data_IF_472606796421
#
_entry.id   IF_472606796421
#
_cell.length_a   1.000
_cell.length_b   1.000
_cell.length_c   1.000
_cell.angle_alpha   90.00
_cell.angle_beta   90.00
_cell.angle_gamma   90.00
#
_symmetry.space_group_name_H-M   'P 1'
#
loop_
_entity.id
_entity.type
_entity.pdbx_description
1 polymer ?
#
# COMPACT_ATOMS: atom_id res chain seq x y z
N UNK A 1 5.77 -1.89 7.60
CA UNK A 1 4.11 -2.46 7.33
C UNK A 1 3.46 -1.29 7.72
N UNK A 2 2.44 -1.38 6.98
CA UNK A 2 1.37 -0.01 6.45
C UNK A 2 0.32 -0.62 7.22
N UNK A 3 -0.92 -0.38 8.74
CA UNK A 3 -2.03 -0.87 8.91
C UNK A 3 -3.06 -0.03 9.33
N UNK A 4 -3.77 -0.07 10.03
CA UNK A 4 -5.40 0.85 9.98
C UNK A 4 -4.90 1.54 11.71
N UNK A 5 -4.38 1.49 12.17
CA UNK A 5 -4.11 1.42 13.67
C UNK A 5 -2.64 2.25 13.96
N UNK A 6 -2.34 2.96 12.82
CA UNK A 6 -0.94 3.78 12.86
C UNK A 6 -1.66 5.53 12.78
N UNK A 7 -0.80 6.21 13.35
CA UNK A 7 -1.24 7.84 13.09
C UNK A 7 -0.88 7.76 11.84
N UNK A 8 -1.57 8.91 11.78
CA UNK A 8 -1.83 9.70 10.52
C UNK A 8 -0.37 9.85 9.99
N UNK A 9 0.63 10.65 10.85
CA UNK A 9 1.88 11.27 10.51
C UNK A 9 2.58 9.96 10.64
N UNK A 10 2.90 8.88 10.50
CA UNK A 10 3.61 7.56 10.58
C UNK A 10 2.87 7.35 9.33
N UNK A 11 1.92 6.86 8.69
CA UNK A 11 1.60 6.84 7.36
C UNK A 11 2.02 8.07 6.91
N UNK A 12 1.91 8.84 6.98
CA UNK A 12 2.56 9.82 5.95
C UNK A 12 3.84 10.38 5.54
N UNK A 13 4.73 9.37 6.45
CA UNK A 13 6.33 9.45 6.87
C UNK A 13 6.68 8.10 5.87
N UNK A 14 6.25 6.85 6.33
CA UNK A 14 5.86 5.69 5.17
C UNK A 14 6.02 5.62 3.65
N UNK A 15 5.06 6.34 3.23
CA UNK A 15 4.68 6.89 1.99
C UNK A 15 5.60 8.26 1.40
N UNK A 16 6.38 9.23 2.45
CA UNK A 16 6.96 9.90 1.79
C UNK A 16 8.68 8.98 1.45
N UNK A 17 9.08 8.05 2.28
CA UNK A 17 10.02 7.01 2.03
C UNK A 17 9.94 6.28 1.11
N UNK A 18 8.75 6.02 0.88
CA UNK A 18 8.17 5.00 -0.60
C UNK A 18 8.19 5.77 -1.85
N UNK A 19 7.30 6.98 -1.34
CA UNK A 19 7.22 7.90 -2.88
C UNK A 19 9.22 8.36 -3.11
N UNK A 20 9.89 8.64 -2.63
CA UNK A 20 11.23 8.86 -2.70
C UNK A 20 11.91 7.86 -3.12
N UNK A 21 11.84 6.10 -3.13
CA UNK A 21 12.08 5.52 -3.46
C UNK A 21 13.63 5.36 -2.47
N UNK A 22 13.55 5.96 -0.91
CA UNK A 22 14.18 5.34 -0.15
C UNK A 22 14.03 3.71 0.65
N UNK A 23 12.50 3.90 0.57
CA UNK A 23 11.90 1.88 0.34
C UNK A 23 11.59 1.80 -1.08
N UNK A 24 11.86 0.36 -0.89
CA UNK A 24 11.56 -0.34 -2.14
C UNK A 24 10.40 -1.08 -2.17
N UNK A 25 10.01 -1.64 -1.60
CA UNK A 25 9.06 -2.23 -0.57
C UNK A 25 8.35 -1.50 0.31
N UNK A 26 6.67 -1.69 -0.07
CA UNK A 26 6.14 -1.32 0.42
C UNK A 26 4.98 -2.47 0.76
N UNK A 27 4.39 -2.81 2.56
CA UNK A 27 3.77 -3.81 3.12
C UNK A 27 2.42 -3.19 3.25
N UNK A 28 1.34 -3.43 2.73
CA UNK A 28 -0.07 -2.58 3.60
C UNK A 28 -1.24 -3.53 2.93
N UNK A 29 -2.16 -3.52 4.21
CA UNK A 29 -3.57 -4.15 4.01
C UNK A 29 -4.48 -3.55 3.29
N UNK A 30 -5.74 -3.93 3.06
CA UNK A 30 -7.01 -3.43 2.16
C UNK A 30 -7.22 -2.27 2.22
N UNK A 31 -7.17 -1.49 3.23
CA UNK A 31 -7.80 -0.28 3.42
C UNK A 31 -6.85 0.35 3.22
N UNK A 32 -5.75 0.22 2.54
CA UNK A 32 -4.48 1.29 2.42
C UNK A 32 -4.15 1.17 1.32
N UNK A 33 -3.99 0.43 0.54
CA UNK A 33 -4.23 -0.10 -0.97
C UNK A 33 -4.57 0.83 -1.96
N UNK A 34 -6.06 1.07 -1.38
CA UNK A 34 -6.68 1.95 -1.96
C UNK A 34 -6.53 3.55 -2.43
N UNK A 35 -6.35 4.02 -3.55
CA UNK A 35 -6.00 5.48 -3.60
C UNK A 35 -4.12 5.79 -3.49
N UNK A 36 -3.09 4.60 -3.36
CA UNK A 36 -2.06 5.28 -3.74
C UNK A 36 -1.99 5.50 -5.24
N UNK A 37 -1.45 6.24 -5.25
CA UNK A 37 -1.51 7.09 -6.55
C UNK A 37 0.42 7.26 -6.75
N UNK A 38 1.02 6.17 -7.06
CA UNK A 38 3.05 6.19 -6.99
C UNK A 38 3.18 5.90 -8.38
N UNK A 39 3.73 6.69 -9.00
CA UNK A 39 4.05 6.53 -10.72
C UNK A 39 4.88 5.69 -10.87
N UNK A 40 5.91 4.95 -10.22
CA UNK A 40 6.69 3.76 -10.39
C UNK A 40 6.63 3.02 -9.80
N UNK A 41 5.57 2.49 -9.45
CA UNK A 41 5.44 0.86 -8.99
C UNK A 41 5.37 0.06 -10.13
N UNK A 42 6.38 -1.13 -10.41
CA UNK A 42 6.55 -2.16 -11.85
C UNK A 42 5.65 -3.41 -11.28
N UNK A 43 5.46 -3.52 -9.86
CA UNK A 43 5.05 -4.76 -9.35
C UNK A 43 4.03 -4.58 -7.94
N UNK A 44 2.80 -5.68 -8.32
CA UNK A 44 1.86 -5.75 -7.10
C UNK A 44 2.12 -6.80 -6.88
N UNK A 45 1.97 -7.24 -5.84
CA UNK A 45 2.11 -8.72 -5.25
C UNK A 45 0.82 -8.66 -3.92
N UNK A 46 0.14 -9.52 -4.26
CA UNK A 46 -1.65 -9.88 -3.49
C UNK A 46 -1.00 -10.81 -2.72
N UNK A 47 -0.30 -10.91 -1.13
CA UNK A 47 0.45 -11.59 -0.66
C UNK A 47 -1.18 -13.20 0.04
N UNK A 48 -2.71 -12.00 0.21
CA UNK A 48 -3.78 -12.74 0.51
C UNK A 48 -4.51 -12.87 -0.40
N UNK A 49 -5.37 -14.20 -0.80
CA UNK A 49 -6.24 -13.61 -1.74
C UNK A 49 -7.77 -12.98 -1.45
N UNK A 50 -7.69 -12.24 -2.29
CA UNK A 50 -8.93 -11.57 -1.22
C UNK A 50 -10.40 -12.65 -1.69
N UNK A 51 -11.19 -12.30 -0.57
CA UNK A 51 -12.33 -13.23 -0.24
C UNK A 51 -13.76 -12.68 -1.38
N UNK A 52 -13.47 -11.71 -1.80
CA UNK A 52 -14.35 -11.44 -3.24
C UNK A 52 -13.39 -10.63 -4.41
N UNK A 53 -14.26 -10.52 -5.43
CA UNK A 53 -13.34 -10.93 -7.03
C UNK A 53 -13.90 -8.94 -6.85
N UNK A 54 -14.33 -8.45 -6.41
CA UNK A 54 -14.52 -6.74 -6.44
C UNK A 54 -13.36 -6.70 -6.01
N UNK A 55 -12.61 -6.72 -4.84
CA UNK A 55 -11.65 -6.33 -3.75
C UNK A 55 -10.49 -7.04 -4.95
N UNK A 56 -10.24 -7.50 -5.50
CA UNK A 56 -8.89 -8.10 -6.62
C UNK A 56 -9.05 -7.21 -7.44
N UNK A 57 -9.76 -6.68 -7.84
CA UNK A 57 -9.53 -5.94 -9.33
C UNK A 57 -9.68 -4.50 -8.90
N UNK A 58 -9.79 -4.11 -7.95
CA UNK A 58 -9.58 -2.45 -6.79
C UNK A 58 -8.23 -2.60 -6.01
N UNK A 59 -7.42 -3.96 -6.09
CA UNK A 59 -6.12 -3.61 -5.82
C UNK A 59 -5.02 -3.20 -6.59
#
# INVERSE_FOLDING_TARGET
>A
MQHGDMLQLERDNIMAAFRSGSSRVLVTTDILSRGIDVQHVSLVINYDLPNTLETYIHR
#
